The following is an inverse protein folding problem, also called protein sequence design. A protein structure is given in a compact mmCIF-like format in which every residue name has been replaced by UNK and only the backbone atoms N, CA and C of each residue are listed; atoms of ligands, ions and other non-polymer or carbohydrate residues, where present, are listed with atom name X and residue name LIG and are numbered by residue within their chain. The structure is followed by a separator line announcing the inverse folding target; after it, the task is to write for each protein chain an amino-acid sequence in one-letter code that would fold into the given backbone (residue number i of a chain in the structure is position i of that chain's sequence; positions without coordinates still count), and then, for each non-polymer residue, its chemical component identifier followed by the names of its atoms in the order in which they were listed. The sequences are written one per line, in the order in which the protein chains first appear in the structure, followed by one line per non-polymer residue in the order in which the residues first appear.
data_IF_137971679035
#
_entry.id   IF_137971679035
#
_cell.length_a   1.000
_cell.length_b   1.000
_cell.length_c   1.000
_cell.angle_alpha   90.00
_cell.angle_beta   90.00
_cell.angle_gamma   90.00
#
_symmetry.space_group_name_H-M   'P 1'
#
loop_
_entity.id
_entity.type
_entity.pdbx_description
1 polymer ?
#
# COMPACT_ATOMS: atom_id res chain seq x y z
N UNK A 1 -38.27 -20.22 29.37
CA UNK A 1 -38.02 -19.99 28.08
C UNK A 1 -37.25 -21.21 27.11
N UNK A 2 -37.95 -21.85 26.49
CA UNK A 2 -37.41 -22.67 25.75
C UNK A 2 -35.74 -23.08 25.37
N UNK A 3 -35.21 -24.17 25.01
CA UNK A 3 -33.69 -24.40 24.50
C UNK A 3 -33.89 -23.34 22.96
N UNK A 4 -35.02 -23.73 22.26
CA UNK A 4 -35.32 -22.99 20.78
C UNK A 4 -35.07 -21.99 20.49
N UNK A 5 -35.69 -21.13 21.85
CA UNK A 5 -35.76 -19.67 21.83
C UNK A 5 -34.43 -19.37 21.84
N UNK A 6 -33.50 -19.77 22.60
CA UNK A 6 -31.91 -19.44 23.14
C UNK A 6 -31.44 -19.46 22.01
N UNK A 7 -31.43 -20.48 21.15
CA UNK A 7 -30.46 -21.17 20.22
C UNK A 7 -30.95 -19.95 19.21
N UNK A 8 -32.01 -19.85 18.96
CA UNK A 8 -32.39 -18.88 17.73
C UNK A 8 -32.02 -17.37 17.98
N UNK A 9 -32.20 -16.78 19.05
CA UNK A 9 -31.67 -15.76 19.29
C UNK A 9 -30.11 -15.28 19.23
N UNK A 10 -29.64 -16.72 19.81
CA UNK A 10 -27.49 -16.90 19.45
C UNK A 10 -27.60 -16.94 18.20
N UNK A 11 -28.23 -17.29 16.74
CA UNK A 11 -27.76 -17.75 15.84
C UNK A 11 -28.71 -16.20 14.96
N UNK A 12 -29.21 -15.73 15.22
CA UNK A 12 -29.76 -14.18 15.01
C UNK A 12 -28.64 -12.75 15.00
N UNK A 13 -28.22 -13.50 16.47
CA UNK A 13 -26.48 -12.20 17.09
C UNK A 13 -25.29 -12.74 15.91
N UNK A 14 -25.43 -13.63 15.44
CA UNK A 14 -24.49 -14.14 14.90
C UNK A 14 -24.55 -13.91 13.37
N UNK A 15 -25.72 -14.25 13.12
CA UNK A 15 -26.25 -13.73 11.37
C UNK A 15 -25.65 -12.19 11.57
N UNK A 16 -26.54 -11.63 12.64
CA UNK A 16 -26.16 -10.13 12.46
C UNK A 16 -25.36 -9.30 12.75
N UNK A 17 -23.94 -10.26 13.44
CA UNK A 17 -22.71 -9.91 13.54
C UNK A 17 -21.78 -10.23 12.24
N UNK A 18 -22.60 -10.87 11.29
CA UNK A 18 -21.47 -11.67 10.00
C UNK A 18 -22.40 -11.15 9.00
N UNK A 19 -23.37 -10.34 9.05
CA UNK A 19 -24.04 -10.17 7.59
C UNK A 19 -24.27 -8.76 7.38
N UNK A 20 -24.51 -7.93 8.56
CA UNK A 20 -24.93 -6.38 9.03
C UNK A 20 -23.13 -5.72 8.58
N UNK A 21 -22.16 -5.92 8.66
CA UNK A 21 -20.46 -5.93 8.69
C UNK A 21 -20.56 -5.70 6.93
N UNK A 22 -21.30 -6.43 6.07
CA UNK A 22 -21.00 -6.44 4.80
C UNK A 22 -22.30 -5.57 3.87
N UNK A 23 -23.28 -5.42 4.62
CA UNK A 23 -24.65 -4.63 3.98
C UNK A 23 -24.44 -3.40 4.13
N UNK A 24 -23.88 -2.78 5.48
CA UNK A 24 -23.31 -1.59 5.56
C UNK A 24 -22.27 -1.13 5.01
N UNK A 25 -21.70 -1.88 4.24
CA UNK A 25 -20.38 -1.45 3.74
C UNK A 25 -19.93 -2.16 2.44
N UNK A 26 -20.22 -1.96 1.49
CA UNK A 26 -19.81 -2.01 0.36
C UNK A 26 -19.73 -0.47 0.01
N UNK A 27 -19.29 0.67 0.71
CA UNK A 27 -18.49 1.59 0.36
C UNK A 27 -16.96 1.68 -0.52
N UNK A 28 -17.30 1.88 -1.37
CA UNK A 28 -15.81 1.84 -2.40
C UNK A 28 -14.40 2.20 -1.51
N UNK A 29 -13.95 1.17 -1.06
CA UNK A 29 -12.01 1.54 -0.41
C UNK A 29 -11.83 2.35 -0.75
N UNK A 30 -11.16 3.15 0.27
CA UNK A 30 -11.11 4.56 -0.13
C UNK A 30 -9.70 4.26 -0.56
N UNK A 31 -9.30 4.88 -2.10
CA UNK A 31 -8.08 4.68 -2.81
C UNK A 31 -7.06 5.11 -1.82
N UNK A 32 -5.79 4.63 -1.70
CA UNK A 32 -4.89 4.76 -0.96
C UNK A 32 -4.16 6.27 -1.58
N UNK A 33 -3.52 7.65 -0.91
CA UNK A 33 -2.86 8.54 -1.72
C UNK A 33 -1.75 8.12 -1.73
N UNK A 34 -2.13 7.36 -3.17
CA UNK A 34 -0.49 6.97 -3.75
C UNK A 34 0.23 8.06 -4.43
N UNK A 35 -0.55 9.09 -5.12
CA UNK A 35 -0.15 10.29 -5.74
C UNK A 35 0.99 11.45 -4.95
N UNK A 36 0.36 11.32 -3.57
CA UNK A 36 1.23 12.12 -2.62
C UNK A 36 2.30 11.63 -2.39
N UNK A 37 1.85 9.79 -1.88
CA UNK A 37 3.08 9.12 -1.48
C UNK A 37 4.27 9.41 -2.54
N UNK A 38 4.00 9.00 -3.94
CA UNK A 38 4.99 9.06 -5.04
C UNK A 38 5.51 10.68 -5.45
N UNK A 39 4.99 11.79 -4.63
CA UNK A 39 5.64 12.97 -4.47
C UNK A 39 6.53 13.07 -3.62
N UNK A 40 6.03 12.07 -2.19
CA UNK A 40 7.02 12.57 -1.31
C UNK A 40 8.56 11.35 -1.33
N UNK A 41 7.66 10.34 -2.01
CA UNK A 41 9.31 10.08 -2.75
C UNK A 41 10.13 10.38 -3.65
N UNK A 42 9.36 10.84 -4.35
CA UNK A 42 10.71 11.90 -5.28
C UNK A 42 11.56 13.21 -4.72
N UNK A 43 10.35 13.48 -4.13
CA UNK A 43 11.21 14.69 -3.17
C UNK A 43 12.28 13.73 -2.48
N UNK A 44 12.56 13.22 -1.85
CA UNK A 44 12.82 12.75 -1.15
C UNK A 44 14.41 12.05 -1.51
N UNK A 45 13.58 11.53 -3.14
CA UNK A 45 15.32 11.14 -3.79
C UNK A 45 16.01 12.78 -4.23
N UNK A 46 14.84 13.31 -4.97
CA UNK A 46 15.48 14.71 -5.12
C UNK A 46 16.31 15.39 -4.23
N UNK A 47 16.10 15.45 -2.31
CA UNK A 47 16.91 16.19 -1.98
C UNK A 47 18.49 15.28 -1.60
N UNK A 48 18.68 14.18 -2.02
CA UNK A 48 19.62 13.57 -2.19
C UNK A 48 20.31 13.44 -3.30
N UNK A 49 19.90 14.12 -4.22
CA UNK A 49 20.95 14.50 -5.63
C UNK A 49 20.44 13.48 -6.57
N UNK A 50 19.07 12.98 -6.79
CA UNK A 50 18.86 12.59 -7.77
C UNK A 50 17.90 13.48 -8.46
N UNK A 51 17.94 13.27 -9.91
CA UNK A 51 17.05 13.62 -11.00
C UNK A 51 15.99 12.88 -10.93
N UNK A 52 14.81 13.40 -10.59
CA UNK A 52 13.37 12.59 -10.46
C UNK A 52 12.39 12.51 -11.57
N UNK A 53 11.49 11.55 -11.95
CA UNK A 53 10.15 11.42 -12.32
C UNK A 53 9.67 10.96 -12.21
N UNK A 54 8.02 11.48 -11.79
CA UNK A 54 6.97 10.83 -11.48
C UNK A 54 6.51 10.41 -13.09
N UNK A 55 6.03 9.42 -12.65
CA UNK A 55 5.42 8.48 -14.24
C UNK A 55 4.00 7.37 -13.98
N UNK A 56 3.14 8.73 -14.28
CA UNK A 56 1.73 7.77 -14.11
C UNK A 56 1.63 6.82 -14.85
N UNK A 57 0.66 5.81 -14.48
CA UNK A 57 0.92 4.31 -14.80
C UNK A 57 -0.41 3.80 -14.32
N UNK A 58 -1.19 3.04 -15.57
CA UNK A 58 -2.60 3.04 -15.44
C UNK A 58 -3.19 2.09 -14.16
N UNK A 59 -1.95 1.60 -13.40
CA UNK A 59 -2.16 0.87 -12.30
C UNK A 59 -2.01 1.53 -10.96
N UNK A 60 -0.66 2.21 -11.14
CA UNK A 60 0.15 3.00 -9.95
C UNK A 60 1.15 3.86 -10.44
N UNK A 61 1.59 4.96 -9.59
CA UNK A 61 2.50 5.90 -9.91
C UNK A 61 3.76 5.10 -10.11
N UNK A 62 5.08 5.29 -10.76
CA UNK A 62 6.26 5.17 -10.34
C UNK A 62 6.96 6.31 -10.50
N UNK A 63 8.05 6.58 -9.21
CA UNK A 63 8.91 7.27 -9.30
C UNK A 63 10.11 6.79 -9.90
N UNK A 64 10.69 7.47 -11.08
CA UNK A 64 11.83 7.00 -11.56
C UNK A 64 13.20 7.76 -11.24
N UNK A 65 14.32 7.46 -10.24
CA UNK A 65 15.31 8.38 -9.96
C UNK A 65 16.75 7.92 -11.05
N UNK A 66 17.14 8.75 -10.97
CA UNK A 66 18.92 8.72 -11.64
C UNK A 66 19.64 9.81 -10.98
N UNK A 67 20.85 8.92 -10.70
CA UNK A 67 21.80 9.48 -10.32
C UNK A 67 23.72 9.38 -10.91
N UNK A 68 23.89 9.73 -11.89
CA UNK A 68 24.88 8.73 -12.45
C UNK A 68 24.95 7.71 -13.02
N UNK A 69 25.49 6.54 -12.97
CA UNK A 69 25.05 5.42 -12.97
C UNK A 69 24.19 4.44 -12.50
N UNK A 70 23.80 5.20 -11.39
CA UNK A 70 22.52 4.62 -10.45
C UNK A 70 21.07 5.14 -11.39
N UNK A 71 20.48 3.97 -11.38
CA UNK A 71 19.06 4.24 -11.63
C UNK A 71 17.94 3.34 -10.73
N UNK A 72 17.32 3.93 -10.10
CA UNK A 72 16.15 3.22 -9.27
C UNK A 72 14.60 3.98 -9.38
N UNK A 73 14.00 2.46 -9.85
CA UNK A 73 12.55 3.12 -9.40
C UNK A 73 11.45 2.88 -8.59
N UNK A 74 11.17 3.40 -7.74
CA UNK A 74 10.14 3.41 -6.57
C UNK A 74 8.30 3.31 -6.58
N UNK A 75 7.96 2.34 -6.19
CA UNK A 75 6.71 2.21 -6.22
C UNK A 75 5.67 2.18 -5.31
N UNK A 76 4.68 2.16 -4.87
CA UNK A 76 3.56 1.46 -3.80
C UNK A 76 3.11 0.47 -4.11
N UNK A 77 3.94 -0.91 -3.84
CA UNK A 77 3.08 -2.11 -3.85
C UNK A 77 2.06 -2.10 -2.88
N UNK A 78 1.28 -2.14 -4.22
CA UNK A 78 -0.11 -2.91 -3.48
C UNK A 78 0.07 -3.63 -3.26
N UNK A 79 -1.31 -4.83 -2.26
CA UNK A 79 -1.49 -6.13 -1.89
C UNK A 79 -1.99 -7.23 -2.62
N UNK A 80 -1.75 -6.65 -4.47
CA UNK A 80 -2.64 -7.57 -5.21
C UNK A 80 -1.29 -7.66 -5.87
N UNK A 81 -1.07 -9.44 -5.97
CA UNK A 81 -0.14 -10.44 -6.11
C UNK A 81 0.69 -9.79 -7.63
N UNK A 82 -0.45 -9.74 -8.84
CA UNK A 82 -0.43 -9.17 -10.11
C UNK A 82 0.39 -8.04 -10.07
N UNK A 83 0.07 -7.41 -9.87
CA UNK A 83 0.36 -5.70 -9.67
C UNK A 83 2.65 -5.70 -9.37
N UNK A 84 2.63 -6.68 -8.38
CA UNK A 84 4.42 -6.85 -8.08
C UNK A 84 4.45 -7.62 -9.50
N UNK A 85 4.61 -9.13 -9.90
CA UNK A 85 4.72 -9.41 -10.93
C UNK A 85 5.02 -8.73 -11.98
N UNK A 86 3.81 -7.81 -12.15
CA UNK A 86 4.06 -7.22 -13.61
C UNK A 86 5.09 -5.72 -13.51
N UNK A 87 5.26 -5.32 -12.31
CA UNK A 87 6.35 -4.41 -11.74
C UNK A 87 7.83 -4.80 -12.32
N UNK A 88 7.63 -6.17 -11.16
CA UNK A 88 9.20 -6.61 -11.75
C UNK A 88 9.66 -7.26 -13.05
N UNK A 89 8.38 -7.50 -14.20
CA UNK A 89 8.77 -7.83 -15.23
C UNK A 89 8.71 -6.29 -15.78
N UNK A 90 8.38 -5.07 -15.55
CA UNK A 90 8.50 -4.26 -16.20
C UNK A 90 9.85 -3.54 -15.89
N UNK A 91 10.75 -3.44 -14.32
CA UNK A 91 11.98 -2.70 -14.14
C UNK A 91 13.05 -3.93 -14.17
N UNK A 92 12.62 -5.42 -14.85
CA UNK A 92 14.11 -5.57 -14.74
C UNK A 92 15.30 -5.54 -15.90
N UNK A 93 14.64 -4.61 -16.44
CA UNK A 93 15.80 -4.40 -17.61
C UNK A 93 16.81 -3.67 -16.49
N UNK A 94 16.31 -2.83 -15.36
CA UNK A 94 16.87 -1.89 -14.51
C UNK A 94 17.79 -2.94 -13.69
N UNK A 95 17.36 -3.72 -12.82
CA UNK A 95 17.63 -4.68 -11.65
C UNK A 95 16.74 -5.34 -11.04
N UNK A 96 17.45 -5.90 -10.35
CA UNK A 96 16.30 -6.63 -9.17
C UNK A 96 15.64 -6.03 -7.96
N UNK A 97 14.55 -6.11 -7.85
CA UNK A 97 13.73 -5.59 -7.48
C UNK A 97 13.57 -6.11 -5.76
N UNK A 98 13.54 -5.13 -4.68
CA UNK A 98 13.22 -5.22 -3.15
C UNK A 98 12.09 -4.86 -2.68
N UNK A 99 11.78 -4.99 -2.05
CA UNK A 99 10.73 -4.64 -0.90
C UNK A 99 11.10 -4.11 0.26
N UNK A 100 10.35 -2.92 0.70
CA UNK A 100 10.59 -1.90 1.85
C UNK A 100 9.38 -2.35 2.75
N UNK A 101 9.28 -2.89 3.84
CA UNK A 101 7.95 -2.78 4.68
C UNK A 101 8.28 -2.62 6.43
N UNK A 102 8.13 -2.01 6.97
CA UNK A 102 8.89 -1.80 8.58
C UNK A 102 9.77 -1.06 8.63
N UNK A 103 10.62 -1.16 8.30
CA UNK A 103 12.50 -0.65 8.78
C UNK A 103 13.02 -1.98 7.97
N UNK A 104 12.48 -3.30 7.00
CA UNK A 104 13.35 -4.41 6.63
C UNK A 104 13.11 -3.82 5.25
N UNK A 105 14.46 -4.16 3.97
CA UNK A 105 14.19 -3.88 3.02
C UNK A 105 14.65 -6.00 2.71
N UNK A 106 14.48 -6.15 2.12
CA UNK A 106 14.49 -7.93 1.48
C UNK A 106 13.97 -8.11 -0.60
N UNK A 107 14.43 -9.05 -0.95
CA UNK A 107 14.07 -9.57 -1.70
C UNK A 107 12.52 -10.10 -2.59
N UNK A 108 11.77 -10.08 -0.89
CA UNK A 108 10.56 -11.21 -0.75
C UNK A 108 9.35 -10.40 -0.14
N UNK A 109 8.29 -10.23 -1.13
CA UNK A 109 7.59 -9.64 -0.40
C UNK A 109 6.58 -9.68 0.91
N UNK A 110 6.30 -8.64 1.56
CA UNK A 110 5.51 -9.57 2.86
C UNK A 110 4.33 -9.45 2.70
N UNK A 111 4.15 -10.92 2.83
CA UNK A 111 2.87 -11.43 2.25
C UNK A 111 1.68 -11.15 3.34
N UNK A 112 1.28 -11.54 4.66
CA UNK A 112 0.42 -11.56 5.52
C UNK A 112 0.03 -10.18 6.46
N UNK A 113 1.38 -9.36 7.18
CA UNK A 113 0.97 -8.27 7.54
C UNK A 113 0.22 -7.11 6.82
N UNK A 114 0.89 -6.92 5.60
CA UNK A 114 0.11 -5.35 4.99
C UNK A 114 -0.99 -5.95 4.44
N UNK A 115 -1.67 -7.11 4.15
CA UNK A 115 -2.72 -7.53 3.32
C UNK A 115 -3.99 -7.27 5.10
N UNK A 116 -3.75 -7.38 6.31
CA UNK A 116 -3.79 -7.10 7.30
C UNK A 116 -4.41 -5.77 7.73
N UNK A 117 -2.88 -5.10 7.67
CA UNK A 117 -2.88 -3.61 8.23
C UNK A 117 -3.84 -2.74 6.99
N UNK A 118 -4.30 -3.23 6.02
CA UNK A 118 -4.88 -2.71 5.14
C UNK A 118 -6.39 -2.85 5.08
N UNK A 119 -6.88 -4.02 5.72
CA UNK A 119 -7.91 -4.35 5.99
C UNK A 119 -8.20 -3.85 7.34
N UNK A 120 -7.46 -3.50 8.25
CA UNK A 120 -7.84 -2.71 9.36
C UNK A 120 -7.94 -1.32 9.02
N UNK A 121 -7.36 -0.87 8.44
CA UNK A 121 -7.31 0.63 7.54
C UNK A 121 -8.95 0.84 7.40
N UNK A 122 -9.26 -0.09 5.99
CA UNK A 122 -10.37 0.39 5.61
C UNK A 122 -11.73 -0.05 6.17
N UNK A 123 -11.06 -0.81 7.54
CA UNK A 123 -12.48 -0.66 8.70
C UNK A 123 -12.49 0.45 9.48
N UNK A 124 -11.71 1.31 9.49
CA UNK A 124 -11.20 1.97 10.47
C UNK A 124 -11.45 3.41 9.56
N UNK A 125 -11.71 3.54 8.50
CA UNK A 125 -11.79 4.44 7.43
C UNK A 125 -13.86 4.43 7.20
N UNK A 126 -13.99 3.03 7.19
CA UNK A 126 -15.25 3.37 7.31
C UNK A 126 -16.71 3.85 8.46
N UNK A 127 -15.73 4.16 9.38
CA UNK A 127 -16.22 4.52 10.97
C UNK A 127 -15.79 5.60 11.21
N UNK A 128 -15.00 6.55 10.20
CA UNK A 128 -14.78 7.97 10.37
C UNK A 128 -12.83 8.14 11.20
N UNK A 129 -12.35 7.04 11.01
CA UNK A 129 -11.16 7.53 11.40
C UNK A 129 -10.03 6.79 10.39
N UNK A 130 -9.21 8.15 9.93
CA UNK A 130 -7.99 8.39 9.02
C UNK A 130 -6.75 7.58 10.02
N UNK A 131 -6.25 6.78 9.78
CA UNK A 131 -5.26 6.01 10.41
C UNK A 131 -3.86 6.31 9.32
N UNK A 132 -3.08 6.81 9.12
CA UNK A 132 -2.22 7.32 8.37
C UNK A 132 -1.38 4.77 8.56
N UNK A 133 -0.28 4.52 7.46
CA UNK A 133 -0.38 3.03 7.45
C UNK A 133 1.22 3.17 6.54
N UNK A 134 2.22 2.35 7.04
CA UNK A 134 3.49 2.04 6.40
C UNK A 134 2.93 1.10 5.26
N UNK A 135 3.29 2.32 4.03
CA UNK A 135 3.30 1.34 2.31
C UNK A 135 4.65 0.57 2.34
N UNK A 136 3.90 -1.10 1.87
CA UNK A 136 5.27 -1.33 0.93
C UNK A 136 5.35 -0.77 0.01
N UNK A 137 6.87 -0.49 0.01
CA UNK A 137 7.80 0.28 -1.57
C UNK A 137 8.83 -0.81 -2.26
N UNK A 138 8.04 -1.21 -3.22
CA UNK A 138 9.10 -2.28 -4.38
C UNK A 138 10.01 -0.66 -5.21
N UNK A 139 10.99 -1.07 -4.86
CA UNK A 139 11.90 -0.66 -5.53
C UNK A 139 12.98 -1.35 -6.13
N UNK A 140 13.14 -1.25 -7.24
CA UNK A 140 13.64 -2.36 -8.36
C UNK A 140 15.02 -0.97 -8.72
N UNK A 141 16.26 -1.25 -8.48
CA UNK A 141 17.60 -0.63 -8.23
C UNK A 141 18.71 -0.95 -9.24
N UNK A 142 19.47 -0.39 -10.04
CA UNK A 142 20.84 -1.11 -11.02
C UNK A 142 21.24 -1.47 -9.69
N UNK A 143 23.02 -2.34 -10.15
CA UNK A 143 23.94 -2.69 -9.31
C UNK A 143 24.90 -1.50 -8.43
N UNK A 144 25.19 -0.53 -9.25
CA UNK A 144 25.36 1.01 -8.57
C UNK A 144 24.71 1.79 -7.74
N UNK A 145 23.13 1.34 -6.98
CA UNK A 145 22.68 2.02 -6.11
C UNK A 145 22.64 1.47 -4.89
N UNK A 146 22.77 2.57 -4.30
CA UNK A 146 22.43 2.20 -2.61
C UNK A 146 21.35 2.56 -2.27
N UNK A 147 20.64 1.41 -1.36
CA UNK A 147 19.01 1.28 -1.06
C UNK A 147 19.10 2.03 0.02
N UNK A 148 19.79 2.11 0.97
CA UNK A 148 20.20 3.04 2.03
C UNK A 148 20.07 4.58 1.81
N UNK A 149 19.74 4.75 0.92
CA UNK A 149 19.95 6.33 0.37
C UNK A 149 18.95 7.10 0.98
N UNK A 150 17.65 6.70 0.99
CA UNK A 150 16.30 7.25 1.35
C UNK A 150 16.13 6.43 2.84
N UNK A 151 15.66 6.89 3.59
CA UNK A 151 14.68 6.47 4.82
C UNK A 151 13.00 6.18 4.18
N UNK A 152 12.84 4.92 3.70
CA UNK A 152 11.95 4.43 2.79
C UNK A 152 11.06 4.43 4.62
N UNK A 153 11.26 3.86 5.58
CA UNK A 153 10.71 3.90 7.01
C UNK A 153 9.59 5.41 7.48
N UNK A 154 10.26 6.46 6.74
CA UNK A 154 9.55 7.75 6.99
C UNK A 154 8.39 7.76 6.34
N UNK A 155 8.09 6.76 5.34
CA UNK A 155 7.05 6.94 4.32
C UNK A 155 5.65 6.51 4.51
N UNK A 156 4.64 7.41 4.78
CA UNK A 156 3.01 6.80 5.09
C UNK A 156 1.82 6.86 3.82
N UNK A 157 1.30 6.01 3.97
CA UNK A 157 0.29 5.82 2.76
C UNK A 157 -1.36 6.45 4.20
N UNK A 158 -1.63 7.43 3.44
CA UNK A 158 -3.65 7.78 3.99
C UNK A 158 -4.70 7.66 3.03
N UNK A 159 -5.21 7.24 3.83
CA UNK A 159 -6.44 6.61 3.16
C UNK A 159 -7.08 7.74 2.73
N UNK A 160 -7.38 8.15 1.22
CA UNK A 160 -8.29 8.88 0.98
C UNK A 160 -9.99 8.98 1.34
N UNK A 161 -10.00 10.15 1.73
CA UNK A 161 -11.88 10.31 2.35
C UNK A 161 -12.65 10.00 0.83
N UNK A 162 -13.46 9.07 1.15
CA UNK A 162 -14.51 8.78 0.07
C UNK A 162 -15.42 10.33 -0.45
N UNK A 163 -14.84 10.03 -2.33
CA UNK A 163 -15.54 11.60 -2.36
C UNK A 163 -17.76 10.90 -2.28
N UNK A 164 -17.80 12.12 -1.51
CA UNK A 164 -18.75 11.66 -1.48
C UNK A 164 -19.98 11.77 0.69
N UNK A 165 -18.77 12.28 1.14
CA UNK A 165 -19.28 12.87 2.50
C UNK A 165 -18.50 14.62 2.62
N UNK A 166 -19.09 15.44 2.15
CA UNK A 166 -19.50 16.15 3.02
C UNK A 166 -20.07 16.82 4.04
#
# INVERSE_FOLDING_TARGET
MSRALRLSLVFAVLIGLTITPKLIGVGRIGEPDAARLARDMAAALTARGFRTAVVAHHLFDHVVARRGSCTLVATNALTQGYLRERFTEETAAIGPTYYHYRGATGPSFPRFIPVVSERLQNWANRVGIAVPRAPVIAIAASPACRLDTVDWAAFRIWPMPQPGRR
#
